data_IF_863488528400
#
_entry.id   IF_863488528400
#
_cell.length_a   1.000
_cell.length_b   1.000
_cell.length_c   1.000
_cell.angle_alpha   90.00
_cell.angle_beta   90.00
_cell.angle_gamma   90.00
#
_symmetry.space_group_name_H-M   'P 1'
#
loop_
_entity.id
_entity.type
_entity.pdbx_description
1 polymer ?
#
# COMPACT_ATOMS: atom_id res chain seq x y z
N UNK A 1 3.41 9.59 -21.44
CA UNK A 1 3.57 8.01 -21.75
C UNK A 1 2.51 7.40 -20.91
N UNK A 2 1.66 6.95 -21.75
CA UNK A 2 0.88 5.41 -21.28
C UNK A 2 1.14 4.43 -21.15
N UNK A 3 1.01 4.18 -19.80
CA UNK A 3 0.97 3.02 -19.07
C UNK A 3 -0.11 2.37 -18.95
N UNK A 4 0.67 1.30 -20.19
CA UNK A 4 -1.17 0.39 -20.11
C UNK A 4 -1.70 -0.47 -19.09
N UNK A 5 -0.37 -0.83 -18.06
CA UNK A 5 -1.00 -1.79 -17.10
C UNK A 5 -0.99 -1.06 -15.98
N UNK A 6 -2.51 -1.45 -15.40
CA UNK A 6 -2.67 -0.75 -14.39
C UNK A 6 -2.27 -0.96 -13.08
N UNK A 7 -1.99 0.37 -12.46
CA UNK A 7 -1.31 0.16 -11.02
C UNK A 7 -1.50 -0.74 -10.24
N UNK A 8 -0.63 -1.65 -9.04
CA UNK A 8 -1.07 -2.66 -7.86
C UNK A 8 -1.30 -1.32 -6.57
N UNK A 9 -0.56 -0.35 -6.54
CA UNK A 9 -0.83 0.34 -5.21
C UNK A 9 -0.45 1.83 -5.41
N UNK A 10 -1.05 2.90 -5.39
CA UNK A 10 -0.39 3.97 -5.87
C UNK A 10 -0.25 5.04 -4.07
N UNK A 11 0.46 6.10 -4.65
CA UNK A 11 0.36 7.08 -2.87
C UNK A 11 0.60 8.32 -3.81
N UNK A 12 -0.30 9.13 -2.82
CA UNK A 12 -0.79 10.83 -2.82
C UNK A 12 0.16 10.97 -1.78
N UNK A 13 1.15 11.95 -2.31
CA UNK A 13 2.04 12.84 -1.29
C UNK A 13 1.65 14.24 -0.20
N UNK A 14 0.79 14.75 -0.63
CA UNK A 14 -0.07 15.59 0.25
C UNK A 14 -1.77 15.03 0.71
N UNK A 15 -2.16 14.15 0.33
CA UNK A 15 -3.30 13.68 0.15
C UNK A 15 -3.27 12.61 2.02
N UNK A 16 -1.80 11.85 1.32
CA UNK A 16 -1.69 10.80 2.32
C UNK A 16 -2.51 9.44 1.71
N UNK A 17 -3.37 9.76 0.80
CA UNK A 17 -4.28 8.67 0.13
C UNK A 17 -3.09 7.37 -0.36
N UNK A 18 -3.44 6.36 -0.01
CA UNK A 18 -2.65 5.21 -0.49
C UNK A 18 -4.09 4.42 -0.99
N UNK A 19 -4.05 4.17 -2.42
CA UNK A 19 -5.21 2.99 -3.27
C UNK A 19 -4.17 2.04 -3.35
N UNK A 20 -4.94 0.67 -2.85
CA UNK A 20 -4.99 -0.07 -3.01
C UNK A 20 -5.90 -1.03 -4.21
N UNK A 21 -5.53 -2.01 -4.87
CA UNK A 21 -6.33 -2.64 -5.64
C UNK A 21 -6.42 -4.03 -5.30
N UNK A 22 -7.65 -4.48 -5.98
CA UNK A 22 -8.48 -6.00 -5.79
C UNK A 22 -7.38 -6.69 -5.57
N UNK A 23 -6.30 -6.91 -6.33
CA UNK A 23 -4.97 -7.96 -6.47
C UNK A 23 -4.11 -7.91 -4.96
N UNK A 24 -4.20 -6.58 -4.78
CA UNK A 24 -3.04 -6.19 -3.19
C UNK A 24 -4.07 -6.88 -2.53
N UNK A 25 -5.20 -6.17 -2.45
CA UNK A 25 -5.62 -6.37 -1.01
C UNK A 25 -6.08 -8.19 -0.91
N UNK A 26 -5.98 -9.18 -1.93
CA UNK A 26 -6.67 -10.23 -1.91
C UNK A 26 -5.23 -11.02 -1.35
N UNK A 27 -4.22 -10.81 -1.80
CA UNK A 27 -3.05 -11.02 -1.97
C UNK A 27 -2.63 -10.88 -0.01
N UNK A 28 -2.62 -9.56 0.55
CA UNK A 28 -2.41 -9.19 2.02
C UNK A 28 -4.14 -9.95 2.65
N UNK A 29 -4.98 -10.15 1.99
CA UNK A 29 -6.12 -11.19 3.16
C UNK A 29 -6.58 -9.41 3.67
N UNK A 30 -6.59 -8.29 3.46
CA UNK A 30 -7.34 -7.36 3.40
C UNK A 30 -8.83 -7.17 3.67
N UNK A 31 -8.74 -6.81 5.23
CA UNK A 31 -10.46 -7.03 5.93
C UNK A 31 -10.83 -5.40 6.13
N UNK A 32 -11.87 -4.99 5.79
CA UNK A 32 -12.26 -3.36 6.34
C UNK A 32 -11.63 -3.47 7.75
N UNK A 33 -10.99 -1.90 8.26
CA UNK A 33 -10.25 -1.47 9.44
C UNK A 33 -8.87 -2.52 9.68
N UNK A 34 -8.21 -3.00 8.69
CA UNK A 34 -7.10 -3.59 8.62
C UNK A 34 -6.23 -2.31 8.70
N UNK A 35 -5.14 -2.44 8.85
CA UNK A 35 -4.12 -0.93 8.41
C UNK A 35 -2.81 -1.94 7.63
N UNK A 36 -2.74 -0.89 7.03
CA UNK A 36 -1.33 -1.44 6.20
C UNK A 36 -0.03 -0.71 6.32
N UNK A 37 1.10 -1.12 6.38
CA UNK A 37 2.40 -0.82 6.87
C UNK A 37 3.82 -1.15 5.79
N UNK A 38 4.48 -0.07 5.91
CA UNK A 38 6.13 -0.59 4.68
C UNK A 38 6.92 -0.97 6.00
N UNK A 39 7.89 -2.33 5.41
CA UNK A 39 9.22 -2.52 5.98
C UNK A 39 10.06 -2.32 4.97
N UNK A 40 11.13 -1.81 5.64
CA UNK A 40 12.47 -1.82 4.88
C UNK A 40 13.37 -3.11 5.19
N UNK A 41 13.84 -4.13 4.27
CA UNK A 41 14.93 -5.31 4.12
C UNK A 41 15.61 -5.52 3.76
N UNK A 42 16.82 -5.18 3.32
CA UNK A 42 17.86 -4.94 2.30
C UNK A 42 17.86 -4.29 0.66
N UNK A 43 17.31 -2.76 1.12
CA UNK A 43 16.82 -2.06 0.25
C UNK A 43 15.37 -2.27 0.03
N UNK A 44 14.69 -3.30 -0.61
CA UNK A 44 13.52 -3.26 -0.41
C UNK A 44 12.07 -2.94 0.13
N UNK A 45 11.37 -2.13 -0.03
CA UNK A 45 10.18 -1.94 0.61
C UNK A 45 9.14 -2.49 0.53
N UNK A 46 8.50 -3.34 1.64
CA UNK A 46 7.81 -4.45 1.89
C UNK A 46 6.60 -3.90 2.09
N UNK A 47 5.09 -3.62 1.58
CA UNK A 47 4.22 -3.66 1.81
C UNK A 47 3.58 -4.95 2.82
N UNK A 48 2.58 -5.00 3.62
CA UNK A 48 1.96 -6.10 4.25
C UNK A 48 1.09 -5.06 5.43
N UNK A 49 -0.08 -6.20 5.59
CA UNK A 49 -1.38 -6.11 6.54
C UNK A 49 -0.60 -5.57 8.24
N UNK A 50 -1.20 -5.34 8.52
CA UNK A 50 -1.61 -5.56 10.39
C UNK A 50 -3.25 -5.62 10.45
N UNK A 51 -3.15 -7.07 10.17
CA UNK A 51 -4.30 -7.28 10.97
C UNK A 51 -4.97 -7.16 12.16
N UNK A 52 -5.97 -6.38 12.46
CA UNK A 52 -6.56 -6.00 13.71
C UNK A 52 -7.80 -6.92 14.40
N UNK A 53 -7.34 -7.39 15.49
CA UNK A 53 -8.91 -7.91 16.05
C UNK A 53 -9.66 -6.73 17.34
N UNK A 54 -10.80 -6.38 17.12
CA UNK A 54 -11.80 -5.41 17.59
C UNK A 54 -11.06 -3.86 17.33
N UNK A 55 -10.98 -4.06 16.07
CA UNK A 55 -10.90 -1.98 15.86
C UNK A 55 -11.97 -1.23 16.09
N UNK A 56 -11.77 -0.34 17.59
CA UNK A 56 -11.70 0.56 18.25
C UNK A 56 -11.48 1.46 17.67
N UNK A 57 -12.36 2.54 17.03
CA UNK A 57 -11.21 4.02 16.63
C UNK A 57 -10.77 4.28 14.86
N UNK A 58 -10.23 5.21 14.72
CA UNK A 58 -9.61 5.24 13.73
C UNK A 58 -8.23 5.21 14.01
N UNK A 59 -7.41 4.41 12.88
CA UNK A 59 -5.50 4.23 13.24
C UNK A 59 -4.94 4.81 11.86
N UNK A 60 -3.33 4.65 12.10
CA UNK A 60 -3.10 5.11 10.57
C UNK A 60 -3.36 3.92 9.76
N UNK A 61 -3.13 4.64 8.53
CA UNK A 61 -3.43 3.90 7.33
C UNK A 61 -4.55 2.71 7.08
N UNK A 62 -5.32 2.78 8.33
CA UNK A 62 -6.48 2.25 8.56
C UNK A 62 -7.47 1.62 6.89
N UNK A 63 -7.74 0.86 6.38
CA UNK A 63 -7.76 0.44 5.03
C UNK A 63 -9.86 0.33 5.49
N UNK A 64 -9.95 1.20 3.63
CA UNK A 64 -11.31 1.16 3.23
C UNK A 64 -12.20 0.83 2.52
N UNK A 65 -12.75 0.04 2.04
CA UNK A 65 -13.32 -0.22 1.05
C UNK A 65 -13.98 0.93 0.01
N UNK A 66 -13.02 1.22 -1.40
CA UNK A 66 -13.67 2.33 -1.97
C UNK A 66 -14.73 2.35 -2.03
N UNK A 67 -16.27 1.25 -2.34
CA UNK A 67 -17.37 1.71 -2.86
C UNK A 67 -17.98 0.19 -1.90
N UNK A 68 -19.05 0.29 -1.28
CA UNK A 68 -19.86 -1.31 -1.25
C UNK A 68 -19.72 -2.29 -2.02
N UNK A 69 -19.08 -3.35 -1.77
CA UNK A 69 -18.77 -4.48 -2.73
C UNK A 69 -17.44 -4.70 -3.73
N UNK A 70 -16.96 -3.21 -3.10
CA UNK A 70 -15.39 -3.52 -3.77
C UNK A 70 -14.83 -4.32 -3.23
N UNK A 71 -13.27 -4.75 -3.47
CA UNK A 71 -11.97 -5.62 -2.93
C UNK A 71 -11.18 -4.31 -3.42
N UNK A 72 -11.33 -3.19 -3.71
CA UNK A 72 -10.45 -2.20 -3.80
C UNK A 72 -10.19 -1.28 -2.47
N UNK A 73 -9.17 -0.93 -2.32
CA UNK A 73 -9.53 -0.32 -0.49
C UNK A 73 -8.90 0.80 -0.98
N UNK A 74 -9.07 2.14 0.11
CA UNK A 74 -8.36 3.06 0.57
C UNK A 74 -7.57 3.13 2.04
N UNK A 75 -6.38 3.63 2.16
CA UNK A 75 -6.03 4.25 3.31
C UNK A 75 -5.42 5.43 3.44
N UNK A 76 -4.80 6.44 4.45
CA UNK A 76 -4.58 7.71 4.40
C UNK A 76 -3.49 7.64 5.56
N UNK A 77 -2.13 7.81 4.89
CA UNK A 77 -0.98 8.14 5.98
C UNK A 77 -0.35 8.96 5.63
N UNK A 78 -0.15 10.26 5.56
CA UNK A 78 0.58 11.61 5.15
C UNK A 78 2.34 11.26 5.63
N UNK A 79 2.74 10.71 6.50
CA UNK A 79 3.85 10.08 6.95
C UNK A 79 4.32 9.20 6.42
N UNK A 80 3.52 7.59 6.10
CA UNK A 80 4.01 6.52 5.67
C UNK A 80 4.16 6.90 3.58
N UNK A 81 3.33 7.83 3.15
CA UNK A 81 3.46 8.49 1.87
C UNK A 81 4.95 9.02 1.56
N UNK A 82 5.32 10.20 2.20
CA UNK A 82 6.16 10.85 2.21
C UNK A 82 7.78 10.11 2.65
N UNK A 83 7.63 9.22 3.56
CA UNK A 83 8.36 8.60 4.25
C UNK A 83 8.69 7.75 3.06
N UNK A 84 7.74 6.85 2.19
CA UNK A 84 8.11 6.10 1.14
C UNK A 84 9.05 6.86 -0.14
N UNK A 85 8.35 8.13 -0.44
CA UNK A 85 8.33 9.01 -1.57
C UNK A 85 9.90 9.64 -1.32
N UNK A 86 10.16 10.05 -0.25
CA UNK A 86 11.29 10.56 0.18
C UNK A 86 12.44 9.79 0.33
N UNK A 87 12.30 8.08 0.79
CA UNK A 87 13.43 7.53 0.53
C UNK A 87 13.84 7.23 -0.86
N UNK A 88 12.59 7.09 -1.76
CA UNK A 88 13.05 6.66 -3.19
C UNK A 88 13.79 8.00 -4.00
N UNK A 89 13.45 8.81 -3.43
CA UNK A 89 13.70 10.26 -4.05
C UNK A 89 12.66 10.98 -5.08
N UNK A 90 11.44 10.79 -4.55
CA UNK A 90 10.23 11.03 -5.92
C UNK A 90 10.03 12.44 -5.24
N UNK A 91 9.45 13.37 -6.12
CA UNK A 91 8.92 14.62 -5.61
C UNK A 91 7.62 14.93 -6.26
N UNK A 92 7.06 13.85 -7.04
CA UNK A 92 5.83 14.16 -7.64
C UNK A 92 5.07 13.78 -6.34
N UNK A 93 3.76 14.79 -6.65
CA UNK A 93 2.84 14.94 -5.79
C UNK A 93 2.11 13.49 -5.70
N UNK A 94 1.60 12.48 -6.77
CA UNK A 94 0.98 11.22 -6.83
C UNK A 94 1.76 10.00 -7.94
N UNK A 95 2.32 8.55 -7.41
CA UNK A 95 2.92 8.14 -8.04
C UNK A 95 2.28 6.76 -7.77
N UNK A 96 2.40 5.82 -8.71
CA UNK A 96 1.73 4.73 -9.05
C UNK A 96 2.89 3.90 -9.05
N UNK A 97 2.86 2.69 -8.37
CA UNK A 97 3.99 1.01 -8.48
C UNK A 97 3.09 -0.16 -8.87
N UNK A 98 4.12 -0.73 -9.44
CA UNK A 98 3.82 -2.47 -9.57
C UNK A 98 4.02 -3.10 -8.13
N UNK A 99 3.60 -4.23 -7.93
CA UNK A 99 4.39 -5.14 -6.85
C UNK A 99 4.81 -6.36 -7.37
N UNK A 100 5.61 -6.41 -6.62
CA UNK A 100 6.29 -8.28 -6.86
C UNK A 100 5.43 -9.77 -6.11
N UNK A 101 6.31 -10.82 -6.52
CA UNK A 101 5.90 -11.61 -5.88
C UNK A 101 5.74 -11.68 -4.53
N UNK A 102 4.83 -12.41 -3.82
CA UNK A 102 4.32 -12.29 -2.52
C UNK A 102 5.39 -13.26 -1.55
N UNK A 103 5.50 -13.35 -0.77
CA UNK A 103 6.61 -13.79 -0.11
C UNK A 103 5.93 -13.74 1.67
N UNK A 104 6.02 -15.30 2.41
CA UNK A 104 5.91 -15.20 4.16
C UNK A 104 7.47 -14.92 4.99
N UNK A 105 6.98 -14.57 5.74
CA UNK A 105 8.16 -14.63 7.03
C UNK A 105 7.67 -14.41 8.06
N UNK A 106 7.73 -15.55 8.81
CA UNK A 106 6.95 -15.85 10.37
C UNK A 106 5.39 -15.78 9.95
N UNK A 107 4.56 -15.08 10.35
CA UNK A 107 3.09 -15.01 9.82
C UNK A 107 2.41 -13.48 9.12
N UNK A 108 3.32 -13.32 8.30
CA UNK A 108 3.24 -12.15 7.87
C UNK A 108 3.83 -12.37 6.48
N UNK A 109 2.46 -12.16 5.44
CA UNK A 109 2.82 -12.25 3.88
C UNK A 109 3.22 -10.40 3.42
N UNK A 110 4.71 -10.10 2.88
CA UNK A 110 4.78 -9.25 2.38
C UNK A 110 5.02 -9.30 0.92
N UNK A 111 4.97 -7.94 0.12
CA UNK A 111 4.27 -7.86 -1.14
C UNK A 111 5.60 -6.22 -1.51
N UNK A 112 6.78 -7.12 -1.74
CA UNK A 112 7.21 -5.76 -2.29
C UNK A 112 6.72 -5.17 -3.23
N UNK A 113 7.55 -3.52 -3.04
CA UNK A 113 6.78 -2.60 -3.95
C UNK A 113 8.07 -2.57 -5.25
N UNK A 114 8.06 -2.16 -6.15
CA UNK A 114 8.84 -2.29 -7.16
C UNK A 114 9.08 -0.70 -7.72
N UNK A 115 9.68 0.16 -6.54
CA UNK A 115 10.30 1.31 -6.88
C UNK A 115 11.00 2.04 -8.15
N UNK A 116 11.93 1.07 -8.54
CA UNK A 116 12.80 1.55 -9.52
C UNK A 116 11.52 1.66 -10.57
N UNK A 117 10.63 1.33 -10.77
CA UNK A 117 9.94 1.78 -12.37
C UNK A 117 8.57 2.47 -11.82
N UNK A 118 8.50 3.52 -11.02
CA UNK A 118 7.08 4.61 -11.00
C UNK A 118 6.52 4.65 -12.45
N UNK A 119 5.00 4.01 -11.86
CA UNK A 119 3.70 4.29 -13.30
C UNK A 119 2.87 5.86 -13.40
#
# INVERSE_FOLDING_TARGET
MEHTRRPDISFSRKRGTIRITAKVARILTLRPGDSINIAVSNGEYLLHAIHRVNNIGRHEAQCYPTKRGSNNYCAYSVRLCRALLDSVGVKAEQVAYMVGEAFVRGDTTYLPIITALPL
#
